data_IF_280582144495
#
_entry.id   IF_280582144495
#
_cell.length_a   1.000
_cell.length_b   1.000
_cell.length_c   1.000
_cell.angle_alpha   90.00
_cell.angle_beta   90.00
_cell.angle_gamma   90.00
#
_symmetry.space_group_name_H-M   'P 1'
#
loop_
_entity.id
_entity.type
_entity.pdbx_description
1 polymer ?
#
# COMPACT_ATOMS: atom_id res chain seq x y z
N UNK A 1 -7.73 9.77 2.88
CA UNK A 1 -8.00 8.81 2.54
C UNK A 1 -6.56 8.08 1.69
N UNK A 2 -6.25 8.54 0.41
CA UNK A 2 -5.70 7.84 -0.20
C UNK A 2 -4.03 8.81 0.35
N UNK A 3 -4.28 9.91 0.74
CA UNK A 3 -2.54 10.04 1.16
C UNK A 3 -2.31 9.69 2.45
N UNK A 4 -2.63 8.93 2.92
CA UNK A 4 -2.41 8.07 4.24
C UNK A 4 -1.81 7.07 3.39
N UNK A 5 -1.81 6.21 2.64
CA UNK A 5 -0.70 5.22 1.91
C UNK A 5 0.52 5.78 1.65
N UNK A 6 1.31 7.02 1.77
CA UNK A 6 2.06 7.67 1.22
C UNK A 6 2.82 7.15 3.08
N UNK A 7 2.85 7.62 3.69
CA UNK A 7 3.35 7.64 4.97
C UNK A 7 3.43 5.64 5.46
N UNK A 8 2.55 5.25 5.10
CA UNK A 8 2.72 3.79 5.04
C UNK A 8 3.81 3.23 4.11
N UNK A 9 3.87 3.79 3.02
CA UNK A 9 4.88 2.77 2.21
C UNK A 9 6.04 3.41 2.44
N UNK A 10 6.26 4.44 3.34
CA UNK A 10 7.27 5.15 3.62
C UNK A 10 8.37 4.08 4.81
N UNK A 11 7.36 4.19 5.50
CA UNK A 11 8.11 3.55 6.63
C UNK A 11 8.32 1.92 5.96
N UNK A 12 7.79 1.30 5.43
CA UNK A 12 8.01 -0.13 4.45
C UNK A 12 9.12 -0.05 4.09
N UNK A 13 9.43 1.44 3.05
CA UNK A 13 10.48 1.17 2.26
C UNK A 13 11.25 1.30 3.46
N UNK A 14 11.68 2.56 4.15
CA UNK A 14 12.70 2.63 5.10
C UNK A 14 13.24 1.33 5.83
N UNK A 15 12.33 0.37 6.48
CA UNK A 15 12.42 -0.33 7.24
C UNK A 15 13.31 -1.63 6.07
N UNK A 16 12.96 -1.66 4.95
CA UNK A 16 13.65 -2.55 3.66
C UNK A 16 15.08 -2.07 3.34
N UNK A 17 15.36 -0.85 3.79
CA UNK A 17 16.30 -0.41 3.65
C UNK A 17 17.73 -0.75 4.28
N UNK A 18 17.11 0.00 5.77
CA UNK A 18 17.83 -0.46 6.93
C UNK A 18 18.13 -1.73 7.23
N UNK A 19 17.00 -3.10 6.67
CA UNK A 19 17.85 -4.26 6.88
C UNK A 19 18.11 -4.41 6.08
N UNK A 20 18.93 -4.12 4.69
CA UNK A 20 19.30 -4.91 3.55
C UNK A 20 20.70 -3.74 3.54
N UNK A 21 20.65 -2.50 3.37
CA UNK A 21 21.83 -1.91 2.93
C UNK A 21 22.05 -0.80 3.51
N UNK A 22 21.50 -0.21 4.35
CA UNK A 22 21.46 0.75 5.51
C UNK A 22 21.86 2.10 4.79
N UNK A 23 22.30 2.11 3.37
CA UNK A 23 22.17 3.10 2.73
C UNK A 23 21.00 3.87 1.96
N UNK A 24 20.92 5.08 1.70
CA UNK A 24 19.87 5.84 0.97
C UNK A 24 20.89 6.78 -0.25
N UNK A 25 20.97 5.89 -1.18
CA UNK A 25 21.21 6.61 -2.34
C UNK A 25 20.27 7.02 -3.44
N UNK A 26 20.82 7.31 -4.81
CA UNK A 26 19.80 8.22 -6.01
C UNK A 26 18.82 7.00 -6.10
N UNK A 27 19.46 5.48 -6.44
CA UNK A 27 18.81 4.73 -7.11
C UNK A 27 17.66 4.33 -6.03
N UNK A 28 18.10 4.43 -4.55
CA UNK A 28 16.75 3.76 -3.99
C UNK A 28 15.97 5.13 -4.28
N UNK A 29 15.96 6.32 -4.01
CA UNK A 29 15.12 7.28 -4.07
C UNK A 29 14.22 7.39 -5.22
N UNK A 30 14.62 6.85 -6.26
CA UNK A 30 14.00 6.61 -7.59
C UNK A 30 12.94 5.28 -7.23
N UNK A 31 13.28 4.52 -6.38
CA UNK A 31 12.83 3.42 -6.03
C UNK A 31 11.29 3.68 -5.01
N UNK A 32 11.38 4.71 -4.15
CA UNK A 32 10.56 5.29 -3.58
C UNK A 32 9.90 5.43 -4.01
N UNK A 33 9.92 6.83 -5.26
CA UNK A 33 8.89 7.23 -6.27
C UNK A 33 8.04 6.26 -6.46
N UNK A 34 9.03 5.21 -7.41
CA UNK A 34 8.09 4.23 -7.92
C UNK A 34 7.00 3.13 -6.58
N UNK A 35 7.63 3.27 -5.54
CA UNK A 35 6.72 2.48 -4.42
C UNK A 35 5.31 3.56 -4.16
N UNK A 36 5.72 4.77 -4.41
CA UNK A 36 4.52 5.87 -3.92
C UNK A 36 3.36 5.76 -4.88
N UNK A 37 3.90 5.63 -6.26
CA UNK A 37 3.06 5.76 -7.75
C UNK A 37 2.60 4.17 -7.45
N UNK A 38 2.67 3.30 -6.79
CA UNK A 38 2.34 1.82 -6.53
C UNK A 38 1.41 2.15 -5.53
N UNK A 39 1.71 2.36 -3.92
CA UNK A 39 0.84 2.72 -3.26
C UNK A 39 -0.28 3.02 -3.60
N UNK A 40 -0.20 4.59 -4.02
CA UNK A 40 -0.89 5.54 -4.27
C UNK A 40 -2.05 5.16 -5.64
N UNK A 41 -1.70 4.29 -6.54
CA UNK A 41 -2.77 3.45 -7.41
C UNK A 41 -3.61 2.49 -6.67
N UNK A 42 -3.21 1.56 -5.96
CA UNK A 42 -3.79 0.48 -4.69
C UNK A 42 -4.70 1.28 -4.22
N UNK A 43 -4.59 2.48 -3.41
CA UNK A 43 -5.84 3.07 -2.33
C UNK A 43 -6.76 3.78 -3.25
N UNK A 44 -6.23 4.61 -4.46
CA UNK A 44 -7.23 4.92 -5.32
C UNK A 44 -7.99 3.91 -5.76
N UNK A 45 -7.67 2.95 -6.22
CA UNK A 45 -8.61 1.63 -6.51
C UNK A 45 -9.56 0.97 -5.56
N UNK A 46 -9.16 0.89 -4.50
CA UNK A 46 -9.50 0.45 -3.30
C UNK A 46 -10.70 1.85 -2.75
N UNK A 47 -11.00 2.54 -2.77
CA UNK A 47 -11.93 3.42 -2.44
C UNK A 47 -12.49 4.13 -3.86
N UNK A 48 -12.31 3.74 -5.20
CA UNK A 48 -13.09 3.83 -5.92
C UNK A 48 -14.10 2.27 -5.70
N UNK A 49 -13.85 0.98 -5.62
CA UNK A 49 -14.57 -0.15 -4.99
C UNK A 49 -15.67 0.51 -3.88
N UNK A 50 -15.05 0.78 -3.10
CA UNK A 50 -15.99 1.58 -1.88
C UNK A 50 -17.02 2.38 -2.35
N UNK A 51 -16.38 3.45 -3.31
CA UNK A 51 -18.23 4.45 -3.51
C UNK A 51 -18.89 3.53 -4.67
N UNK A 52 -18.41 2.75 -5.57
CA UNK A 52 -19.10 1.87 -6.64
C UNK A 52 -20.07 1.05 -5.32
N UNK A 53 -19.74 0.57 -4.19
CA UNK A 53 -20.20 -0.58 -3.62
C UNK A 53 -21.59 0.37 -2.72
N UNK A 54 -21.30 1.52 -2.24
CA UNK A 54 -22.07 2.65 -1.71
C UNK A 54 -23.23 3.01 -2.82
N UNK A 55 -22.68 3.13 -3.96
CA UNK A 55 -23.88 3.53 -5.28
C UNK A 55 -25.15 2.78 -5.49
N UNK A 56 -24.10 1.43 -5.51
CA UNK A 56 -25.32 0.20 -5.25
C UNK A 56 -26.25 -0.06 -4.02
N UNK A 57 -26.59 0.98 -2.84
CA UNK A 57 -27.16 1.08 -1.71
C UNK A 57 -27.07 0.08 -0.78
N UNK A 58 -25.84 -0.29 -1.00
CA UNK A 58 -24.89 -1.70 0.21
C UNK A 58 -24.73 -1.15 1.40
N UNK A 59 -25.26 -1.45 2.71
CA UNK A 59 -24.92 -1.14 4.20
C UNK A 59 -23.16 -0.80 3.96
N UNK A 60 -22.67 0.21 4.84
CA UNK A 60 -21.26 0.79 5.32
C UNK A 60 -20.86 -0.48 5.57
N UNK A 61 -21.11 -1.43 6.12
CA UNK A 61 -20.36 -2.75 6.75
C UNK A 61 -20.27 -3.89 5.96
N UNK A 62 -21.22 -3.84 4.95
CA UNK A 62 -21.10 -4.94 3.81
C UNK A 62 -20.14 -4.05 2.51
N UNK A 63 -19.91 -2.63 2.36
CA UNK A 63 -19.27 -2.02 1.64
C UNK A 63 -17.56 -2.58 2.04
N UNK A 64 -17.49 -2.87 3.27
CA UNK A 64 -16.36 -2.87 3.70
C UNK A 64 -15.78 -3.95 3.19
N UNK A 65 -16.28 -5.10 4.09
CA UNK A 65 -15.97 -6.28 4.22
C UNK A 65 -15.78 -6.82 2.58
N UNK A 66 -16.56 -6.16 1.57
CA UNK A 66 -17.13 -6.66 0.35
C UNK A 66 -15.83 -5.94 -0.17
N UNK A 67 -15.70 -4.54 -0.55
CA UNK A 67 -14.97 -4.03 -0.95
C UNK A 67 -13.82 -4.25 -0.66
N UNK A 68 -13.16 -4.54 0.36
CA UNK A 68 -11.75 -4.57 1.10
C UNK A 68 -11.35 -5.99 0.49
N UNK A 69 -12.49 -7.46 0.58
CA UNK A 69 -12.10 -8.89 0.08
C UNK A 69 -12.24 -9.18 -1.58
N UNK A 70 -12.79 -8.25 -2.41
CA UNK A 70 -12.99 -8.36 -3.33
C UNK A 70 -11.37 -7.73 -4.17
N UNK A 71 -10.67 -6.70 -3.44
CA UNK A 71 -9.56 -6.00 -3.95
C UNK A 71 -8.35 -6.73 -3.32
N UNK A 72 -8.66 -7.19 -2.39
CA UNK A 72 -7.27 -8.27 -1.57
C UNK A 72 -6.92 -9.05 -2.48
N UNK A 73 -7.16 -9.64 -3.79
CA UNK A 73 -6.65 -10.73 -4.73
C UNK A 73 -5.74 -9.75 -5.78
N UNK A 74 -6.80 -8.74 -6.09
CA UNK A 74 -5.71 -8.07 -7.11
C UNK A 74 -5.09 -7.19 -6.43
N UNK A 75 -4.63 -7.01 -5.42
CA UNK A 75 -3.28 -6.13 -4.12
C UNK A 75 -2.29 -7.09 -4.52
N UNK A 76 -2.70 -8.11 -4.05
CA UNK A 76 -1.52 -9.23 -3.64
C UNK A 76 -1.22 -10.11 -4.96
N UNK A 77 -1.78 -9.66 -6.06
CA UNK A 77 -1.76 -10.17 -7.46
C UNK A 77 -0.06 -9.19 -7.89
N UNK A 78 -0.37 -7.98 -7.35
CA UNK A 78 0.70 -6.88 -8.43
C UNK A 78 1.81 -6.90 -7.23
N UNK A 79 1.65 -7.38 -6.04
CA UNK A 79 2.81 -7.49 -5.08
C UNK A 79 3.64 -8.47 -5.52
N UNK A 80 3.13 -9.89 -5.59
CA UNK A 80 3.29 -10.88 -5.69
C UNK A 80 4.34 -10.97 -7.01
N UNK A 81 3.59 -10.22 -8.34
CA UNK A 81 4.53 -10.20 -9.50
C UNK A 81 5.38 -9.32 -9.40
N UNK A 82 5.47 -8.22 -8.33
CA UNK A 82 6.66 -7.43 -8.20
C UNK A 82 7.91 -7.98 -7.81
N UNK A 83 7.18 -8.45 -6.60
CA UNK A 83 8.08 -9.57 -6.00
C UNK A 83 9.04 -10.38 -6.48
N UNK A 84 8.12 -11.51 -7.43
CA UNK A 84 9.02 -12.06 -8.03
C UNK A 84 10.35 -11.53 -9.12
N UNK A 85 9.68 -10.45 -9.75
CA UNK A 85 10.21 -9.57 -10.46
C UNK A 85 11.61 -9.29 -9.98
N UNK A 86 11.36 -8.78 -8.62
CA UNK A 86 12.41 -8.01 -7.98
C UNK A 86 13.46 -8.68 -6.98
N UNK A 87 13.03 -9.92 -6.45
CA UNK A 87 13.99 -10.53 -5.91
C UNK A 87 15.17 -10.63 -6.52
N UNK A 88 15.22 -11.63 -7.62
CA UNK A 88 16.61 -11.96 -7.98
C UNK A 88 17.51 -10.79 -8.56
N UNK A 89 16.71 -9.41 -8.91
CA UNK A 89 17.59 -7.75 -8.57
C UNK A 89 18.04 -7.40 -7.59
N UNK A 90 17.58 -7.70 -6.17
CA UNK A 90 17.68 -7.56 -5.00
C UNK A 90 18.79 -8.05 -4.53
N UNK A 91 18.97 -8.95 -4.77
CA UNK A 91 19.86 -10.59 -4.25
C UNK A 91 21.14 -10.03 -5.03
N UNK A 92 21.15 -9.99 -6.35
CA UNK A 92 22.39 -10.06 -7.46
C UNK A 92 23.20 -8.88 -7.00
N UNK A 93 23.43 -8.12 -6.11
CA UNK A 93 24.24 -6.82 -6.01
C UNK A 93 25.28 -7.13 -6.40
N UNK A 94 25.83 -8.22 -6.19
CA UNK A 94 27.33 -8.44 -6.12
C UNK A 94 28.39 -8.52 -7.78
N UNK A 95 27.22 -8.44 -8.68
CA UNK A 95 27.62 -8.20 -9.81
C UNK A 95 27.89 -7.02 -10.76
N UNK A 96 28.98 -6.86 -11.39
CA UNK A 96 29.09 -5.73 -12.09
C UNK A 96 27.49 -5.01 -12.77
N UNK A 97 27.52 -3.84 -12.80
CA UNK A 97 26.36 -3.25 -13.47
C UNK A 97 25.08 -3.13 -12.55
N UNK A 98 24.78 -3.53 -11.78
CA UNK A 98 23.39 -4.17 -10.89
C UNK A 98 23.92 -2.95 -9.36
N UNK A 99 24.72 -2.20 -9.23
CA UNK A 99 25.31 -1.63 -8.34
C UNK A 99 23.74 -0.17 -8.24
N UNK A 100 23.38 0.17 -9.49
CA UNK A 100 21.96 1.10 -9.11
C UNK A 100 20.89 0.21 -8.97
N UNK A 101 20.83 -1.20 -9.47
CA UNK A 101 19.08 -1.81 -10.10
C UNK A 101 19.32 -2.60 -8.34
N UNK A 102 20.02 -2.93 -7.69
CA UNK A 102 19.59 -3.46 -6.26
C UNK A 102 19.36 -2.94 -5.08
N UNK A 103 19.74 -1.06 -5.21
CA UNK A 103 19.43 -0.66 -4.07
C UNK A 103 17.67 -0.35 -4.56
N UNK A 104 17.64 -0.05 -5.78
CA UNK A 104 16.39 0.73 -6.24
C UNK A 104 15.15 -0.57 -5.84
N UNK A 105 16.09 -2.20 -6.54
CA UNK A 105 15.20 -3.17 -6.29
C UNK A 105 14.67 -3.54 -4.60
N UNK A 106 15.34 -3.30 -3.85
CA UNK A 106 15.56 -3.69 -2.41
C UNK A 106 14.69 -2.71 -1.61
N UNK A 107 14.49 -1.09 -2.25
CA UNK A 107 13.20 -0.64 -1.64
C UNK A 107 11.90 -0.83 -2.08
N UNK A 108 11.82 -1.21 -3.06
CA UNK A 108 10.38 -1.40 -3.98
C UNK A 108 10.10 -2.80 -3.68
N UNK A 109 10.33 -3.72 -3.38
CA UNK A 109 10.50 -5.34 -2.80
C UNK A 109 9.82 -4.96 -1.77
N UNK A 110 10.75 -4.31 -0.74
CA UNK A 110 10.47 -4.76 0.83
C UNK A 110 9.28 -3.82 1.41
N UNK A 111 9.29 -2.42 0.52
CA UNK A 111 8.39 -0.98 0.23
C UNK A 111 7.02 -1.41 0.24
N UNK A 112 7.02 -2.83 -0.73
CA UNK A 112 5.50 -2.85 -1.35
C UNK A 112 5.17 -3.89 -0.47
N UNK A 113 5.69 -4.95 -0.30
CA UNK A 113 5.69 -6.06 0.79
C UNK A 113 4.87 -5.48 1.94
N UNK A 114 5.64 -4.60 2.67
CA UNK A 114 5.27 -4.27 4.17
C UNK A 114 4.33 -3.10 3.96
N UNK A 115 4.17 -2.85 3.50
CA UNK A 115 3.28 -1.95 3.03
C UNK A 115 1.84 -2.10 2.45
N UNK A 116 1.76 -2.94 1.43
CA UNK A 116 0.51 -4.32 0.94
C UNK A 116 0.27 -5.10 2.63
N UNK A 117 0.80 -5.22 3.42
CA UNK A 117 0.55 -5.99 4.55
C UNK A 117 -0.34 -5.20 5.18
N UNK A 118 0.36 -3.82 5.70
CA UNK A 118 0.07 -3.16 6.06
C UNK A 118 -1.71 -2.44 6.21
N UNK A 119 -1.62 -2.08 4.60
CA UNK A 119 -2.81 -1.34 3.65
C UNK A 119 -3.99 -2.48 4.18
N UNK A 120 -3.84 -3.89 3.97
CA UNK A 120 -4.82 -4.82 4.39
C UNK A 120 -5.37 -4.63 5.17
N UNK A 121 -4.44 -4.12 6.58
CA UNK A 121 -4.86 -3.98 8.26
C UNK A 121 -5.65 -2.93 8.18
N UNK A 122 -4.79 -2.17 7.44
CA UNK A 122 -5.10 -0.40 8.18
C UNK A 122 -5.96 0.25 7.25
N UNK A 123 -6.60 -0.24 6.59
CA UNK A 123 -7.93 0.53 5.61
C UNK A 123 -8.98 -0.08 5.87
N UNK A 124 -9.22 -1.27 6.11
CA UNK A 124 -10.61 -1.65 7.27
C UNK A 124 -10.77 -1.16 8.27
N UNK A 125 -9.46 -0.97 9.09
CA UNK A 125 -9.71 -0.62 10.50
C UNK A 125 -10.23 1.38 10.51
N UNK A 126 -9.65 1.99 9.37
CA UNK A 126 -9.36 3.22 9.18
C UNK A 126 -11.02 4.04 8.64
N UNK A 127 -11.71 2.83 7.93
CA UNK A 127 -13.21 2.98 7.29
C UNK A 127 -13.89 2.74 8.03
N UNK A 128 -13.75 1.71 9.65
CA UNK A 128 -14.65 1.43 10.32
C UNK A 128 -14.72 2.61 11.48
N UNK A 129 -13.31 3.03 11.36
CA UNK A 129 -13.38 4.32 12.41
C UNK A 129 -14.17 5.64 11.84
N UNK A 130 -14.24 5.79 10.80
CA UNK A 130 -14.89 6.82 9.88
C UNK A 130 -16.42 6.49 9.58
N UNK A 131 -16.66 5.53 9.52
CA UNK A 131 -17.99 5.41 9.39
C UNK A 131 -18.35 4.98 10.61
N UNK A 132 -18.20 5.09 11.93
CA UNK A 132 -18.53 5.09 13.55
C UNK A 132 -18.40 6.67 13.61
N UNK A 133 -17.67 7.82 13.44
CA UNK A 133 -17.72 8.75 13.30
C UNK A 133 -18.81 9.59 12.55
N UNK A 134 -19.11 8.81 11.10
CA UNK A 134 -20.52 9.21 10.62
C UNK A 134 -21.90 9.22 11.37
N UNK A 135 -21.71 8.00 12.28
CA UNK A 135 -23.11 7.76 12.54
C UNK A 135 -22.79 8.24 13.78
N UNK A 136 -22.08 8.66 14.64
CA UNK A 136 -21.59 9.19 15.85
C UNK A 136 -22.33 10.81 15.66
N UNK A 137 -21.55 11.49 14.59
CA UNK A 137 -22.35 12.84 14.20
C UNK A 137 -23.64 12.81 13.43
N UNK A 138 -24.10 11.92 13.33
CA UNK A 138 -25.66 12.05 12.75
C UNK A 138 -26.57 12.07 13.94
N UNK A 139 -26.14 11.71 15.09
CA UNK A 139 -26.75 11.98 16.85
C UNK A 139 -26.89 13.05 17.33
N UNK A 140 -25.36 13.62 17.45
CA UNK A 140 -25.17 15.07 17.85
C UNK A 140 -26.05 16.12 17.17
N UNK A 141 -26.32 16.33 15.84
CA UNK A 141 -27.36 16.77 14.92
C UNK A 141 -28.62 16.71 15.18
N UNK A 142 -29.34 16.37 16.02
CA UNK A 142 -30.48 15.95 16.64
C UNK A 142 -30.82 16.49 17.46
N UNK A 143 -29.66 17.11 18.53
CA UNK A 143 -30.63 18.04 19.68
C UNK A 143 -30.04 19.30 19.36
#
# INVERSE_FOLDING_TARGET
IILLNLPLALIGGVFAIWFTSGVISIPAIIGFISLFGIATRNGILLISNYIRFRKMGLNAQEVIVRGSSDRLNAILMTALTAALALIPLAFKGLLSGNEIQSPMAKVILGGLLTSTFLNIYIIPIVYFMLDKNEILNSHDNQE
#
